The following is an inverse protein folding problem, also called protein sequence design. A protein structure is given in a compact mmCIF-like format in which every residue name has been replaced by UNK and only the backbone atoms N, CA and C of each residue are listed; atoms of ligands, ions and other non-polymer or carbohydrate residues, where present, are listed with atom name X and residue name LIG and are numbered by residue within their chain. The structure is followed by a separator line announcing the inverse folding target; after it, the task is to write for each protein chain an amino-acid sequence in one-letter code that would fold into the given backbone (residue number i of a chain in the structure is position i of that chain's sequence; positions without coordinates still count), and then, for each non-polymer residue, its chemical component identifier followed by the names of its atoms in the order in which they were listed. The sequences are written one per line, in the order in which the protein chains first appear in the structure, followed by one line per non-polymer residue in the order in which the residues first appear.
data_IF_407383784955
#
_entry.id   IF_407383784955
#
_cell.length_a   1.000
_cell.length_b   1.000
_cell.length_c   1.000
_cell.angle_alpha   90.00
_cell.angle_beta   90.00
_cell.angle_gamma   90.00
#
_symmetry.space_group_name_H-M   'P 1'
#
loop_
_entity.id
_entity.type
_entity.pdbx_description
1 polymer ?
#
# COMPACT_ATOMS: atom_id res chain seq x y z
N UNK A 1 63.68 2.82 -29.75
CA UNK A 1 62.87 3.53 -29.22
C UNK A 1 61.45 2.63 -29.20
N UNK A 2 60.99 1.60 -28.45
CA UNK A 2 59.51 1.31 -28.30
C UNK A 2 58.36 1.42 -28.16
N UNK A 3 57.33 2.66 -28.10
CA UNK A 3 56.82 3.31 -26.95
C UNK A 3 55.34 1.89 -26.83
N UNK A 4 55.17 1.64 -25.63
CA UNK A 4 54.38 0.74 -24.85
C UNK A 4 53.05 1.58 -24.32
N UNK A 5 52.27 1.37 -25.62
CA UNK A 5 51.14 1.75 -25.28
C UNK A 5 50.19 1.48 -24.17
N UNK A 6 49.96 1.79 -22.95
CA UNK A 6 49.29 1.20 -22.11
C UNK A 6 47.83 1.49 -21.98
N UNK A 7 47.02 0.29 -22.53
CA UNK A 7 45.98 0.24 -23.12
C UNK A 7 45.25 0.02 -21.11
N UNK A 8 44.37 1.47 -20.52
CA UNK A 8 44.03 1.48 -19.85
C UNK A 8 42.51 0.82 -20.28
N UNK A 9 41.84 -0.10 -19.45
CA UNK A 9 40.27 -0.43 -19.67
C UNK A 9 39.97 0.17 -18.34
N UNK A 10 38.94 1.18 -18.72
CA UNK A 10 38.04 1.48 -17.43
C UNK A 10 37.54 0.00 -16.56
N UNK A 11 37.61 -0.18 -15.42
CA UNK A 11 37.64 -0.67 -14.43
C UNK A 11 35.95 -0.61 -14.33
N UNK A 12 35.00 -1.08 -14.81
CA UNK A 12 33.74 -0.50 -14.74
C UNK A 12 33.23 -1.41 -12.89
N UNK A 13 33.42 -0.61 -12.28
CA UNK A 13 32.99 -0.91 -11.08
C UNK A 13 31.51 -1.25 -10.72
N UNK A 14 31.14 -2.10 -10.83
CA UNK A 14 29.92 -3.24 -10.86
C UNK A 14 29.17 -2.63 -9.57
N UNK A 15 29.03 -1.61 -9.12
CA UNK A 15 28.56 -1.05 -7.59
C UNK A 15 27.05 -2.39 -7.73
N UNK A 16 27.54 -3.11 -6.40
CA UNK A 16 27.08 -4.13 -5.98
C UNK A 16 25.32 -3.43 -5.86
N UNK A 17 23.99 -3.64 -6.20
CA UNK A 17 22.84 -2.75 -6.27
C UNK A 17 22.68 -3.06 -4.34
N UNK A 18 22.90 -2.78 -3.54
CA UNK A 18 21.83 -3.58 -2.59
C UNK A 18 20.70 -4.10 -2.69
N UNK A 19 20.34 -4.99 -1.80
CA UNK A 19 19.06 -5.03 -1.64
C UNK A 19 18.71 -5.43 -0.08
N UNK A 20 16.96 -5.25 0.15
CA UNK A 20 16.72 -5.42 1.23
C UNK A 20 15.45 -6.64 1.22
N UNK A 21 15.59 -7.59 2.18
CA UNK A 21 14.30 -8.23 2.72
C UNK A 21 13.76 -7.84 3.51
N UNK A 22 12.15 -7.19 2.76
CA UNK A 22 11.05 -6.91 3.81
C UNK A 22 10.08 -7.71 3.58
N UNK A 23 9.72 -8.18 5.03
CA UNK A 23 8.58 -9.08 5.69
C UNK A 23 7.65 -8.63 5.75
N UNK A 24 6.06 -8.76 5.63
CA UNK A 24 5.29 -8.15 6.02
C UNK A 24 4.46 -9.28 6.82
N UNK A 25 4.62 -9.35 8.12
CA UNK A 25 4.37 -10.07 9.32
C UNK A 25 2.80 -9.47 9.64
N UNK A 26 2.12 -9.97 9.98
CA UNK A 26 0.66 -8.93 10.96
C UNK A 26 0.81 -7.81 11.70
N UNK A 27 0.74 -6.86 11.19
CA UNK A 27 0.48 -5.79 11.99
C UNK A 27 1.62 -5.23 12.72
N UNK A 28 2.15 -3.99 11.91
CA UNK A 28 2.88 -3.17 12.78
C UNK A 28 0.97 -1.90 13.09
N UNK A 29 1.17 -1.98 14.67
CA UNK A 29 -0.39 -2.02 15.08
C UNK A 29 -1.13 -0.57 14.48
N UNK A 30 -1.70 -0.55 15.15
CA UNK A 30 -2.85 1.24 15.56
C UNK A 30 -4.12 1.22 14.60
N UNK A 31 -4.32 0.41 13.54
CA UNK A 31 -4.92 1.11 12.41
C UNK A 31 -6.42 0.37 11.93
N UNK A 32 -6.43 -1.12 12.35
CA UNK A 32 -7.27 -1.56 11.95
C UNK A 32 -8.40 -2.14 12.58
N UNK A 33 -9.85 -1.70 13.04
CA UNK A 33 -11.11 -2.23 13.73
C UNK A 33 -11.59 -2.52 12.86
N UNK A 34 -11.20 -2.94 10.99
CA UNK A 34 -12.03 -2.66 10.20
C UNK A 34 -11.87 -3.86 9.15
N UNK A 35 -12.47 -4.21 8.69
CA UNK A 35 -13.12 -5.65 8.03
C UNK A 35 -12.80 -5.59 6.42
N UNK A 36 -11.20 -5.42 6.15
CA UNK A 36 -11.32 -5.34 5.16
C UNK A 36 -10.94 -6.50 4.04
N UNK A 37 -10.85 -6.67 3.30
CA UNK A 37 -10.62 -7.79 2.57
C UNK A 37 -9.41 -7.95 1.85
N UNK A 38 -8.71 -6.81 1.63
CA UNK A 38 -7.30 -6.91 1.16
C UNK A 38 -6.33 -5.64 1.68
N UNK A 39 -4.70 -6.39 0.94
CA UNK A 39 -3.84 -5.41 1.58
C UNK A 39 -3.37 -5.42 0.66
N UNK A 40 -2.66 -3.94 0.33
CA UNK A 40 -2.03 -2.89 -0.51
C UNK A 40 -0.74 -2.32 -0.16
N UNK A 41 0.65 -3.15 -0.71
CA UNK A 41 1.63 -3.08 -0.29
C UNK A 41 2.09 -1.70 -1.36
N UNK A 42 2.90 -0.89 -1.04
CA UNK A 42 3.41 0.47 -2.00
C UNK A 42 4.61 0.69 -1.64
N UNK A 43 5.64 -0.10 -2.17
CA UNK A 43 7.11 0.27 -2.12
C UNK A 43 7.13 2.09 -3.00
N UNK A 44 6.23 2.66 -3.10
CA UNK A 44 6.54 4.32 -3.18
C UNK A 44 7.51 4.41 -5.07
N UNK A 45 7.60 3.82 -5.80
CA UNK A 45 8.33 3.54 -6.99
C UNK A 45 9.63 2.51 -6.75
N UNK A 46 9.97 2.29 -5.38
CA UNK A 46 11.42 1.47 -5.63
C UNK A 46 10.46 -0.31 -6.21
N UNK A 47 12.09 -0.37 -6.85
CA UNK A 47 12.01 -1.90 -7.66
C UNK A 47 12.07 -2.67 -6.74
N UNK A 48 10.90 -3.61 -6.98
CA UNK A 48 10.86 -5.05 -6.26
C UNK A 48 10.76 -6.16 -6.88
N UNK A 49 12.00 -6.67 -7.15
CA UNK A 49 12.95 -7.72 -7.36
C UNK A 49 12.12 -9.11 -7.23
N UNK A 50 11.80 -9.81 -6.00
CA UNK A 50 10.95 -10.42 -5.90
C UNK A 50 10.07 -10.60 -4.82
N UNK A 51 8.72 -11.36 -4.90
CA UNK A 51 7.32 -11.07 -4.41
C UNK A 51 6.91 -12.13 -3.48
N UNK A 52 6.24 -12.77 -2.72
CA UNK A 52 5.80 -13.92 -2.28
C UNK A 52 4.76 -14.10 -3.79
N UNK A 53 4.37 -15.48 -3.52
CA UNK A 53 3.09 -15.88 -4.16
C UNK A 53 1.62 -15.30 -4.47
N UNK A 54 1.62 -15.05 -2.85
CA UNK A 54 0.20 -14.21 -2.42
C UNK A 54 0.21 -13.25 -3.35
N UNK A 55 0.85 -12.48 -3.13
CA UNK A 55 1.05 -10.85 -4.00
C UNK A 55 0.62 -10.93 -5.13
N UNK A 56 -0.25 -10.30 -6.09
CA UNK A 56 0.07 -9.94 -7.45
C UNK A 56 -0.08 -8.30 -7.51
N UNK A 57 0.78 -8.31 -8.48
CA UNK A 57 0.84 -6.99 -9.15
C UNK A 57 -0.33 -6.11 -8.89
N UNK A 58 -0.65 -4.90 -8.52
CA UNK A 58 -1.60 -3.68 -8.72
C UNK A 58 -1.99 -3.18 -9.92
N UNK A 59 -2.73 -3.26 -10.48
CA UNK A 59 -2.93 -2.22 -11.74
C UNK A 59 -1.23 -1.84 -12.53
N UNK A 60 -1.08 -3.27 -12.68
CA UNK A 60 0.01 -2.71 -13.84
C UNK A 60 1.55 -1.76 -12.77
N UNK A 61 1.65 -1.18 -11.51
CA UNK A 61 1.88 -0.81 -11.40
C UNK A 61 3.34 -2.59 -10.27
N UNK A 62 4.57 -1.71 -11.03
CA UNK A 62 5.45 -3.09 -10.53
C UNK A 62 6.23 -2.47 -9.01
N UNK A 63 5.78 -1.34 -8.51
CA UNK A 63 6.01 -1.17 -6.73
C UNK A 63 5.13 -1.74 -5.88
N UNK A 64 3.46 -1.64 -6.32
CA UNK A 64 2.50 -2.09 -5.70
C UNK A 64 1.44 -3.19 -5.92
N UNK A 65 2.27 -3.79 -5.04
CA UNK A 65 1.39 -5.16 -4.65
C UNK A 65 0.01 -5.87 -3.57
N UNK A 66 -0.74 -6.38 -3.71
CA UNK A 66 -2.12 -6.50 -3.45
C UNK A 66 -2.36 -8.21 -3.50
N UNK A 67 -2.64 -8.53 -1.59
CA UNK A 67 -2.81 -10.04 -1.36
C UNK A 67 -4.57 -9.90 -0.45
N UNK A 68 -5.12 -10.73 -0.62
CA UNK A 68 -6.37 -10.83 0.13
C UNK A 68 -5.45 -10.93 1.60
N UNK A 69 -6.99 -10.20 2.20
CA UNK A 69 -6.08 -10.35 3.60
C UNK A 69 -6.74 -12.12 4.49
N UNK A 70 -5.51 -11.97 4.87
CA UNK A 70 -5.68 -13.53 5.62
C UNK A 70 -5.81 -13.84 7.33
N UNK A 71 -5.56 -12.62 8.03
CA UNK A 71 -5.53 -12.23 9.01
C UNK A 71 -4.24 -13.70 9.84
N UNK A 72 -3.00 -13.54 9.03
CA UNK A 72 -2.00 -14.43 9.26
C UNK A 72 -0.97 -13.86 8.43
N UNK A 73 0.22 -14.44 9.42
CA UNK A 73 1.61 -13.73 8.80
C UNK A 73 1.71 -14.23 7.39
N UNK A 74 2.05 -13.56 6.53
CA UNK A 74 2.58 -13.96 5.08
C UNK A 74 3.75 -14.71 4.97
N UNK A 75 4.16 -15.71 4.23
CA UNK A 75 5.04 -16.75 4.68
C UNK A 75 6.21 -16.36 4.22
N UNK A 76 6.18 -15.69 3.23
CA UNK A 76 7.50 -14.79 2.38
C UNK A 76 7.61 -13.46 2.37
N UNK A 77 8.89 -13.23 1.84
CA UNK A 77 9.37 -11.69 1.87
C UNK A 77 9.26 -11.05 0.42
N UNK A 78 9.25 -9.50 0.38
CA UNK A 78 9.48 -9.40 -0.86
C UNK A 78 11.42 -8.79 -1.02
N UNK A 79 11.95 -9.04 -2.01
CA UNK A 79 12.68 -8.82 -2.31
C UNK A 79 13.33 -7.66 -2.71
N UNK A 80 13.59 -6.01 -2.12
CA UNK A 80 13.46 -5.28 -2.83
C UNK A 80 14.88 -4.31 -2.75
N UNK A 81 14.82 -3.65 -4.51
CA UNK A 81 16.50 -2.56 -4.05
C UNK A 81 16.48 -1.65 -3.29
N UNK A 82 17.86 -1.71 -2.82
CA UNK A 82 18.14 -0.51 -2.34
C UNK A 82 17.94 -0.89 -0.54
N UNK A 83 18.50 0.31 0.50
CA UNK A 83 18.06 0.29 1.76
C UNK A 83 16.40 0.64 1.89
N UNK A 84 15.71 -0.61 2.58
CA UNK A 84 14.16 -0.29 2.93
C UNK A 84 13.98 -0.51 3.84
N UNK A 85 13.44 0.43 5.35
CA UNK A 85 12.92 0.20 6.78
C UNK A 85 11.67 0.28 6.90
N UNK A 86 11.13 -0.01 7.70
CA UNK A 86 9.64 -0.05 8.02
C UNK A 86 9.33 1.11 8.21
N UNK A 87 7.88 1.97 7.56
CA UNK A 87 8.04 3.34 7.29
C UNK A 87 8.29 3.80 5.60
N UNK A 88 9.38 3.41 5.10
CA UNK A 88 9.61 3.48 3.61
C UNK A 88 8.48 3.09 2.65
N UNK A 89 7.87 1.99 2.96
CA UNK A 89 6.57 1.76 2.18
C UNK A 89 5.24 1.83 2.88
N UNK A 90 4.00 1.92 2.33
CA UNK A 90 2.78 1.91 2.68
C UNK A 90 1.92 0.39 3.07
N UNK A 91 1.39 0.27 3.74
CA UNK A 91 0.07 -0.61 3.80
C UNK A 91 -0.92 0.12 3.78
N UNK A 92 -1.86 -0.27 3.03
CA UNK A 92 -2.92 0.05 2.84
C UNK A 92 -3.92 -0.84 2.67
N UNK A 93 -4.99 -1.00 4.12
CA UNK A 93 -6.29 -1.86 3.76
C UNK A 93 -7.20 -1.44 2.38
N UNK A 94 -7.75 -2.45 1.89
CA UNK A 94 -7.98 -1.77 0.60
C UNK A 94 -9.50 -3.21 0.83
N UNK A 95 -10.91 -2.16 0.63
CA UNK A 95 -12.00 -3.06 0.80
C UNK A 95 -12.35 -4.33 -0.09
N UNK A 96 -12.54 -3.86 -1.42
CA UNK A 96 -12.15 -4.35 -3.13
C UNK A 96 -11.07 -4.68 -3.60
N UNK A 97 -10.59 -5.63 -4.43
CA UNK A 97 -9.41 -5.16 -5.35
C UNK A 97 -10.01 -4.83 -6.72
N UNK A 98 -10.58 -3.56 -6.77
CA UNK A 98 -10.29 -3.09 -8.25
C UNK A 98 -9.52 -1.78 -8.22
N UNK A 99 -9.16 -1.36 -9.90
CA UNK A 99 -8.53 -0.14 -9.80
C UNK A 99 -8.94 0.86 -9.27
N UNK A 100 -10.06 1.49 -9.82
CA UNK A 100 -10.48 2.46 -9.29
C UNK A 100 -10.77 2.65 -7.64
N UNK A 101 -10.19 3.71 -7.19
CA UNK A 101 -10.49 3.83 -5.37
C UNK A 101 -9.83 5.18 -4.76
N UNK A 102 -10.39 5.32 -3.32
CA UNK A 102 -9.97 6.44 -2.22
C UNK A 102 -10.22 5.91 -1.39
N UNK A 103 -9.33 7.11 -1.09
CA UNK A 103 -8.86 7.06 0.25
C UNK A 103 -8.98 8.35 1.43
N UNK A 104 -9.89 8.33 1.95
CA UNK A 104 -10.27 9.73 2.86
C UNK A 104 -9.38 9.96 4.11
N UNK A 105 -9.11 11.35 4.47
CA UNK A 105 -8.70 11.76 5.81
C UNK A 105 -9.68 12.23 6.37
N UNK A 106 -10.19 11.99 7.63
CA UNK A 106 -11.06 12.53 8.29
C UNK A 106 -10.01 13.67 9.24
N UNK A 107 -10.89 14.79 9.64
CA UNK A 107 -10.05 15.94 10.30
C UNK A 107 -11.17 17.13 10.73
N UNK A 108 -10.68 17.15 12.14
CA UNK A 108 -11.42 18.00 12.96
C UNK A 108 -11.65 19.42 12.49
N UNK A 109 -12.16 20.21 12.75
CA UNK A 109 -12.66 21.71 12.35
C UNK A 109 -11.37 22.29 12.55
N UNK A 110 -10.26 22.09 13.54
CA UNK A 110 -8.81 22.85 13.61
C UNK A 110 -8.08 22.09 12.78
N UNK A 111 -8.75 21.07 11.88
CA UNK A 111 -7.16 20.69 10.76
C UNK A 111 -6.55 19.56 11.61
N UNK A 112 -6.92 18.52 12.33
CA UNK A 112 -6.29 17.46 12.58
C UNK A 112 -6.80 16.52 12.71
N UNK A 113 -6.31 15.55 12.37
CA UNK A 113 -6.88 13.97 12.06
C UNK A 113 -7.13 13.43 13.23
N UNK A 114 -8.40 12.58 12.70
CA UNK A 114 -9.31 11.95 13.61
C UNK A 114 -9.68 10.49 13.70
N UNK A 115 -8.43 9.72 14.55
CA UNK A 115 -8.07 8.05 14.69
C UNK A 115 -9.80 7.50 15.01
N UNK A 116 -9.74 6.88 14.93
CA UNK A 116 -10.97 5.83 15.36
C UNK A 116 -12.59 6.24 15.68
N UNK A 117 -12.65 7.03 14.47
CA UNK A 117 -13.82 7.72 13.98
C UNK A 117 -14.62 6.83 13.17
N UNK A 118 -15.89 6.07 13.70
CA UNK A 118 -16.87 5.57 12.71
C UNK A 118 -17.30 6.22 11.71
N UNK A 119 -17.17 5.27 10.60
CA UNK A 119 -17.51 6.00 8.78
C UNK A 119 -18.48 4.84 7.69
N UNK A 120 -19.15 5.22 7.27
CA UNK A 120 -19.30 4.32 5.93
C UNK A 120 -18.97 4.96 4.49
N UNK A 121 -18.49 4.72 3.63
CA UNK A 121 -18.39 4.66 2.06
C UNK A 121 -19.06 4.29 1.70
N UNK A 122 -20.07 5.04 0.41
CA UNK A 122 -21.05 4.25 -0.57
C UNK A 122 -20.89 4.63 -1.81
N UNK A 123 -20.44 3.79 -2.93
CA UNK A 123 -20.24 3.71 -4.29
C UNK A 123 -21.30 4.11 -4.64
N UNK A 124 -21.45 5.16 -5.18
CA UNK A 124 -22.95 5.83 -6.15
C UNK A 124 -23.12 5.28 -7.25
N UNK A 125 -22.45 4.53 -7.71
CA UNK A 125 -22.64 3.68 -8.99
C UNK A 125 -23.18 2.78 -8.64
N UNK A 126 -23.12 1.47 -7.46
CA UNK A 126 -23.75 0.66 -7.20
C UNK A 126 -23.57 0.98 -5.57
N UNK A 127 -25.00 1.43 -5.05
CA UNK A 127 -25.12 1.61 -3.66
C UNK A 127 -25.25 0.20 -2.49
N UNK A 128 -25.66 -0.65 -3.23
CA UNK A 128 -25.48 -2.19 -2.20
C UNK A 128 -23.88 -2.33 -2.12
N UNK A 129 -23.09 -1.83 -2.49
CA UNK A 129 -21.34 -1.81 -2.25
C UNK A 129 -20.84 -0.55 -1.26
N UNK A 130 -21.23 -0.97 0.07
CA UNK A 130 -20.81 -0.01 1.17
C UNK A 130 -19.69 -0.67 2.07
N UNK A 131 -19.04 0.42 2.75
CA UNK A 131 -18.26 -0.56 3.42
C UNK A 131 -18.33 0.44 4.93
N UNK A 132 -18.52 -0.02 6.39
CA UNK A 132 -18.63 0.52 7.30
C UNK A 132 -16.89 -0.16 8.29
N UNK A 133 -16.93 0.89 8.72
CA UNK A 133 -15.43 0.64 9.28
C UNK A 133 -15.17 2.11 10.67
N UNK A 134 -14.07 1.55 11.22
CA UNK A 134 -13.63 3.11 11.73
C UNK A 134 -12.18 3.86 11.28
N UNK A 135 -12.02 4.74 11.46
CA UNK A 135 -10.59 5.48 10.82
C UNK A 135 -9.02 4.73 11.83
N UNK A 136 -8.35 4.17 10.84
CA UNK A 136 -6.97 4.47 11.73
C UNK A 136 -6.23 5.68 11.85
N UNK A 137 -4.84 5.42 12.76
CA UNK A 137 -4.33 6.04 12.88
C UNK A 137 -4.08 7.35 11.45
N UNK A 138 -3.81 8.47 12.31
CA UNK A 138 -3.67 9.80 11.48
C UNK A 138 -4.94 10.25 10.53
N UNK A 139 -6.53 9.38 10.80
CA UNK A 139 -7.60 9.64 10.56
C UNK A 139 -8.06 8.94 8.99
N UNK A 140 -7.21 7.74 8.75
CA UNK A 140 -7.57 7.41 7.47
C UNK A 140 -8.62 6.38 7.27
N UNK A 141 -9.07 6.74 5.96
CA UNK A 141 -10.47 5.33 6.08
C UNK A 141 -9.42 4.31 5.64
N UNK A 142 -10.14 3.00 5.23
CA UNK A 142 -9.95 1.94 4.07
C UNK A 142 -9.61 2.78 2.63
N UNK A 143 -9.24 2.02 2.19
CA UNK A 143 -9.04 2.38 0.37
C UNK A 143 -10.20 1.83 -0.33
N UNK A 144 -11.35 2.41 -0.71
CA UNK A 144 -12.51 1.90 -0.85
C UNK A 144 -12.38 1.93 -2.81
N UNK A 145 -12.05 0.81 -3.14
CA UNK A 145 -12.48 0.80 -4.94
C UNK A 145 -13.45 -0.11 -5.41
N UNK A 146 -13.68 0.61 -6.66
CA UNK A 146 -14.88 0.60 -7.51
C UNK A 146 -14.32 -0.40 -9.32
N UNK A 147 -15.09 -1.35 -9.07
CA UNK A 147 -14.74 -1.78 -10.65
C UNK A 147 -15.33 -0.80 -12.24
N UNK A 148 -15.54 -0.07 -12.13
CA UNK A 148 -15.63 1.31 -12.62
C UNK A 148 -15.13 2.61 -12.04
N UNK A 149 -14.77 3.59 -13.10
CA UNK A 149 -14.58 4.88 -12.38
C UNK A 149 -15.95 5.60 -12.14
N UNK A 150 -15.79 5.94 -10.32
CA UNK A 150 -17.20 6.25 -10.16
C UNK A 150 -16.96 6.98 -9.03
N UNK A 151 -18.11 7.65 -8.26
CA UNK A 151 -17.82 8.83 -7.04
C UNK A 151 -18.29 7.92 -5.70
N UNK A 152 -17.62 8.68 -4.94
CA UNK A 152 -18.05 7.48 -3.50
C UNK A 152 -18.13 8.61 -2.64
N UNK A 153 -19.34 8.22 -1.79
CA UNK A 153 -20.01 9.24 -0.43
C UNK A 153 -19.49 8.82 0.71
N UNK A 154 -18.46 9.93 1.57
CA UNK A 154 -18.46 9.51 3.04
C UNK A 154 -18.93 10.07 4.04
N UNK A 155 -19.61 8.91 5.16
CA UNK A 155 -20.75 9.27 5.86
C UNK A 155 -19.78 8.99 7.38
N UNK A 156 -20.00 10.25 7.80
CA UNK A 156 -19.75 10.24 9.57
C UNK A 156 -20.88 10.66 10.46
N UNK A 157 -20.55 9.90 12.04
CA UNK A 157 -21.62 10.10 13.05
C UNK A 157 -22.86 9.81 12.78
N UNK A 158 -23.91 10.62 13.44
CA UNK A 158 -25.12 10.58 12.89
C UNK A 158 -26.16 9.71 11.83
N UNK A 159 -25.50 10.33 10.44
CA UNK A 159 -25.19 10.05 8.88
C UNK A 159 -25.30 9.09 8.78
N UNK A 160 -24.43 8.16 9.41
CA UNK A 160 -23.95 6.17 9.20
C UNK A 160 -25.23 5.51 9.16
N UNK A 161 -26.41 5.33 10.00
CA UNK A 161 -27.34 4.67 10.22
C UNK A 161 -28.71 5.47 9.20
#
# INVERSE_FOLDING_TARGET
MAVTCVLLFPVISQAETKTTKVYVSEVDDVQYGSTAGYILVDFKGRKVLEKPDEFSMYNDNKSMFIAEYTRYSFSSHFLVEGDVRYGDYDLIPVHNNYRYGETFRLMSKEGKPQDFVRYKIINLCDPDDTYTGMTGANGLTVRFTTEIPCDVRLLTGDDID
#
